data_IF_254989662361
#
_entry.id   IF_254989662361
#
_cell.length_a   1.000
_cell.length_b   1.000
_cell.length_c   1.000
_cell.angle_alpha   90.00
_cell.angle_beta   90.00
_cell.angle_gamma   90.00
#
_symmetry.space_group_name_H-M   'P 1'
#
loop_
_entity.id
_entity.type
_entity.pdbx_description
1 polymer ?
#
# COMPACT_ATOMS: atom_id res chain seq x y z
N UNK A 1 -16.95 16.80 -7.54
CA UNK A 1 -17.04 16.53 -5.82
C UNK A 1 -15.89 15.30 -6.44
N UNK A 2 -15.56 14.10 -6.64
CA UNK A 2 -14.46 13.14 -6.35
C UNK A 2 -13.28 13.87 -7.38
N UNK A 3 -13.76 14.08 -8.90
CA UNK A 3 -12.70 14.91 -9.96
C UNK A 3 -11.98 16.07 -9.12
N UNK A 4 -12.69 16.58 -8.26
CA UNK A 4 -11.95 18.33 -7.99
C UNK A 4 -11.10 18.08 -7.17
N UNK A 5 -11.31 16.90 -6.04
CA UNK A 5 -10.96 16.45 -5.21
C UNK A 5 -9.41 15.65 -5.92
N UNK A 6 -9.62 15.18 -6.20
CA UNK A 6 -8.72 13.88 -7.03
C UNK A 6 -7.69 14.87 -8.01
N UNK A 7 -8.33 15.78 -8.72
CA UNK A 7 -7.40 16.89 -8.97
C UNK A 7 -5.85 17.83 -8.25
N UNK A 8 -6.87 18.10 -6.89
CA UNK A 8 -6.24 18.87 -6.07
C UNK A 8 -5.02 17.77 -5.45
N UNK A 9 -5.53 16.75 -4.84
CA UNK A 9 -4.65 15.91 -4.33
C UNK A 9 -3.17 15.87 -5.82
N UNK A 10 -3.72 15.36 -6.83
CA UNK A 10 -2.28 15.06 -8.02
C UNK A 10 -1.26 16.40 -7.91
N UNK A 11 -2.32 17.29 -8.08
CA UNK A 11 -1.88 18.81 -7.86
C UNK A 11 -0.90 19.19 -6.67
N UNK A 12 -1.17 19.02 -5.59
CA UNK A 12 -0.53 18.78 -4.22
C UNK A 12 1.05 18.10 -4.50
N UNK A 13 0.73 16.88 -4.83
CA UNK A 13 1.67 15.58 -5.02
C UNK A 13 2.98 16.46 -6.12
N UNK A 14 2.51 16.86 -6.97
CA UNK A 14 3.03 16.78 -8.18
C UNK A 14 3.85 18.52 -7.67
N UNK A 15 3.19 19.20 -6.95
CA UNK A 15 3.91 20.57 -6.58
C UNK A 15 5.05 20.17 -5.63
N UNK A 16 4.48 19.20 -4.60
CA UNK A 16 5.67 19.00 -3.60
C UNK A 16 6.83 18.02 -4.25
N UNK A 17 6.70 17.08 -5.19
CA UNK A 17 7.69 16.62 -5.77
C UNK A 17 8.76 17.30 -6.21
N UNK A 18 8.33 18.56 -7.30
CA UNK A 18 8.96 19.35 -8.12
C UNK A 18 9.94 19.82 -6.95
N UNK A 19 9.07 20.75 -5.83
CA UNK A 19 9.86 21.50 -4.52
C UNK A 19 11.07 20.37 -3.85
N UNK A 20 10.98 19.12 -4.15
CA UNK A 20 12.22 18.35 -3.47
C UNK A 20 12.88 17.66 -4.91
N UNK A 21 12.98 18.17 -5.47
CA UNK A 21 13.58 17.86 -6.74
C UNK A 21 13.22 16.33 -7.48
N UNK A 22 12.03 15.61 -6.76
CA UNK A 22 11.30 14.59 -7.64
C UNK A 22 10.64 14.62 -8.79
N UNK A 23 10.79 13.54 -9.66
CA UNK A 23 9.55 12.99 -10.79
C UNK A 23 8.32 12.52 -9.80
N UNK A 24 7.28 13.58 -10.40
CA UNK A 24 5.67 13.18 -10.06
C UNK A 24 5.16 11.61 -10.69
N UNK A 25 6.07 11.48 -11.73
CA UNK A 25 5.61 10.73 -12.04
C UNK A 25 6.18 8.62 -11.99
N UNK A 26 7.16 9.29 -11.05
CA UNK A 26 7.41 7.76 -10.33
C UNK A 26 6.62 7.94 -8.87
N UNK A 27 5.54 8.37 -8.74
CA UNK A 27 4.58 8.58 -7.74
C UNK A 27 2.87 7.48 -7.95
N UNK A 28 3.39 6.55 -7.58
CA UNK A 28 1.61 6.20 -7.31
C UNK A 28 0.75 5.79 -6.61
N UNK A 29 -0.47 7.34 -6.65
CA UNK A 29 -1.36 7.37 -6.49
C UNK A 29 -2.53 6.51 -6.08
N UNK A 30 -2.17 5.78 -4.78
CA UNK A 30 -3.99 4.80 -4.82
C UNK A 30 -4.50 5.48 -3.94
N UNK A 31 -6.08 5.59 -4.66
CA UNK A 31 -7.16 6.02 -3.87
C UNK A 31 -7.53 5.08 -3.13
N UNK A 32 -7.64 5.08 -1.85
CA UNK A 32 -8.26 4.17 -0.88
C UNK A 32 -10.05 4.38 -0.68
N UNK A 33 -10.75 3.38 -1.65
CA UNK A 33 -12.36 3.04 -1.80
C UNK A 33 -12.46 2.52 -0.86
N UNK A 34 -11.78 2.22 0.19
CA UNK A 34 -13.03 1.64 1.57
C UNK A 34 -13.99 2.48 2.11
N UNK A 35 -14.91 1.57 2.29
CA UNK A 35 -16.38 1.93 2.97
C UNK A 35 -17.26 2.69 1.91
N UNK A 36 -16.46 2.99 0.30
CA UNK A 36 -17.67 3.67 -0.52
C UNK A 36 -18.06 2.62 -1.60
N UNK A 37 -19.16 2.50 -2.24
CA UNK A 37 -19.63 1.88 -3.16
C UNK A 37 -18.45 1.65 -4.18
N UNK A 38 -18.74 0.69 -5.18
CA UNK A 38 -18.00 0.63 -6.46
C UNK A 38 -18.58 1.99 -7.37
N UNK A 39 -19.73 2.74 -7.55
CA UNK A 39 -19.94 3.40 -8.45
C UNK A 39 -18.72 4.76 -7.99
N UNK A 40 -18.12 5.24 -6.69
CA UNK A 40 -17.23 6.48 -6.35
C UNK A 40 -15.85 5.71 -7.37
N UNK A 41 -15.67 4.42 -7.05
CA UNK A 41 -14.63 3.64 -7.91
C UNK A 41 -14.88 3.97 -9.89
N UNK A 42 -15.92 4.06 -10.24
CA UNK A 42 -16.01 4.36 -11.09
C UNK A 42 -15.64 5.51 -11.64
N UNK A 43 -16.73 6.40 -10.92
CA UNK A 43 -16.09 7.88 -10.89
C UNK A 43 -14.70 8.72 -10.77
N UNK A 44 -14.27 7.82 -9.96
CA UNK A 44 -12.31 8.06 -9.98
C UNK A 44 -12.11 7.59 -11.12
N UNK A 45 -12.21 6.66 -11.26
CA UNK A 45 -11.90 5.89 -12.46
C UNK A 45 -12.32 6.75 -13.43
N UNK A 46 -13.20 7.10 -13.92
CA UNK A 46 -13.54 8.59 -15.23
C UNK A 46 -12.81 9.46 -15.67
N UNK A 47 -12.14 9.95 -14.12
CA UNK A 47 -10.75 10.87 -14.19
C UNK A 47 -9.66 10.29 -13.97
N UNK A 48 -9.18 9.10 -14.65
CA UNK A 48 -8.19 8.79 -14.71
C UNK A 48 -7.66 8.18 -13.57
N UNK A 49 -8.41 7.50 -12.76
CA UNK A 49 -7.42 6.95 -11.68
C UNK A 49 -7.66 5.14 -12.29
N UNK A 50 -6.13 4.64 -11.68
CA UNK A 50 -5.91 3.56 -12.11
C UNK A 50 -6.12 2.51 -10.94
N UNK A 51 -5.02 3.33 -10.07
CA UNK A 51 -4.92 1.96 -8.50
C UNK A 51 -5.77 2.50 -7.37
N UNK A 52 -6.48 1.25 -6.80
CA UNK A 52 -7.44 1.61 -5.93
C UNK A 52 -6.76 1.04 -4.57
N UNK A 53 -7.56 0.97 -3.67
CA UNK A 53 -6.70 0.57 -2.16
C UNK A 53 -8.44 -0.20 -1.20
N UNK A 54 -7.86 -1.44 -1.17
CA UNK A 54 -8.88 -2.24 -0.19
C UNK A 54 -8.42 -2.21 1.15
N UNK A 55 -9.35 -2.33 2.29
CA UNK A 55 -8.88 -2.58 3.57
C UNK A 55 -9.36 -3.88 3.85
N UNK A 56 -10.77 -4.39 3.12
CA UNK A 56 -11.80 -5.86 3.55
C UNK A 56 -11.79 -6.38 2.71
N UNK A 57 -11.18 -7.15 2.66
CA UNK A 57 -11.58 -8.80 1.53
C UNK A 57 -13.09 -8.72 0.83
N UNK A 58 -14.06 -8.73 1.66
CA UNK A 58 -15.32 -8.88 1.18
C UNK A 58 -15.36 -7.62 0.36
N UNK A 59 -15.23 -6.33 1.01
CA UNK A 59 -15.28 -5.11 0.29
C UNK A 59 -14.68 -5.20 -1.71
N UNK A 60 -13.28 -6.02 -1.48
CA UNK A 60 -13.20 -6.44 -2.37
C UNK A 60 -13.60 -7.02 -3.59
N UNK A 61 -14.16 -7.93 -2.94
CA UNK A 61 -14.71 -9.09 -4.18
C UNK A 61 -16.12 -8.28 -4.43
N UNK A 62 -16.68 -7.75 -3.53
CA UNK A 62 -17.65 -7.29 -4.21
C UNK A 62 -17.43 -5.87 -5.00
N UNK A 63 -16.55 -5.01 -4.89
CA UNK A 63 -16.81 -4.19 -6.20
C UNK A 63 -15.76 -4.68 -7.33
N UNK A 64 -14.97 -5.76 -7.23
CA UNK A 64 -14.19 -6.45 -8.00
C UNK A 64 -14.92 -6.57 -9.90
N UNK A 65 -16.15 -7.32 -9.43
CA UNK A 65 -17.22 -7.56 -10.32
C UNK A 65 -17.92 -6.70 -10.82
N UNK A 66 -17.97 -5.51 -10.41
CA UNK A 66 -18.72 -4.41 -10.86
C UNK A 66 -17.38 -3.39 -11.63
N UNK A 67 -16.33 -3.39 -11.22
CA UNK A 67 -14.89 -2.55 -12.07
C UNK A 67 -14.08 -3.42 -13.17
N UNK A 68 -13.75 -2.77 -14.25
CA UNK A 68 -13.85 -2.89 -15.27
C UNK A 68 -12.15 -3.64 -14.94
N UNK A 69 -11.13 -4.43 -15.69
CA UNK A 69 -10.51 -5.41 -15.96
C UNK A 69 -9.09 -4.43 -15.32
N UNK A 70 -9.01 -2.74 -16.24
CA UNK A 70 -8.16 -2.04 -16.10
C UNK A 70 -7.81 -1.21 -14.87
N UNK A 71 -8.43 -1.48 -13.79
CA UNK A 71 -7.99 -0.75 -12.36
C UNK A 71 -7.07 -2.00 -11.82
N UNK A 72 -6.11 -1.50 -11.10
CA UNK A 72 -5.17 -1.81 -10.14
C UNK A 72 -5.24 -1.88 -8.61
N UNK A 73 -6.04 -3.04 -8.49
CA UNK A 73 -6.10 -3.13 -6.73
C UNK A 73 -5.73 -3.68 -5.92
N UNK A 74 -5.34 -2.70 -5.03
CA UNK A 74 -4.03 -3.11 -3.83
C UNK A 74 -4.85 -2.95 -2.64
N UNK A 75 -4.50 -4.36 -1.89
CA UNK A 75 -4.96 -4.71 -0.46
C UNK A 75 -3.84 -4.35 0.38
N UNK A 76 -4.64 -3.44 1.28
CA UNK A 76 -3.58 -2.60 2.11
C UNK A 76 -4.17 -2.86 3.50
N UNK A 77 -4.85 -3.52 4.03
CA UNK A 77 -6.11 -3.79 5.09
C UNK A 77 -5.18 -4.65 5.50
N UNK A 78 -4.89 -5.70 7.06
CA UNK A 78 -4.44 -6.34 7.62
C UNK A 78 -5.44 -7.35 7.05
N UNK A 79 -4.16 -8.34 6.85
CA UNK A 79 -4.56 -9.86 5.56
C UNK A 79 -4.87 -10.99 6.63
N UNK A 80 -5.89 -11.68 6.85
CA UNK A 80 -5.98 -12.93 7.52
C UNK A 80 -5.07 -13.91 6.77
N UNK A 81 -4.71 -14.90 7.10
CA UNK A 81 -4.12 -15.84 6.51
C UNK A 81 -5.62 -16.89 5.48
N UNK A 82 -6.43 -17.16 6.47
CA UNK A 82 -7.51 -17.81 5.44
C UNK A 82 -8.34 -17.04 4.45
N UNK A 83 -8.33 -15.69 4.44
CA UNK A 83 -9.12 -14.07 3.67
C UNK A 83 -7.82 -14.22 2.26
N UNK A 84 -6.62 -14.68 2.14
CA UNK A 84 -6.02 -14.85 1.34
C UNK A 84 -6.67 -15.09 -0.08
N UNK A 85 -7.19 -16.61 0.13
CA UNK A 85 -7.83 -16.85 -1.47
C UNK A 85 -8.79 -16.24 -1.73
N UNK A 86 -9.27 -15.24 -1.28
CA UNK A 86 -10.36 -14.27 -1.97
C UNK A 86 -9.69 -12.50 -2.26
N UNK A 87 -7.77 -12.59 -2.46
CA UNK A 87 -7.10 -11.34 -2.29
C UNK A 87 -6.59 -11.46 -3.20
N UNK A 88 -5.61 -12.53 -3.27
CA UNK A 88 -4.74 -12.88 -4.03
C UNK A 88 -5.20 -13.15 -5.64
N UNK A 89 -6.82 -13.31 -6.03
CA UNK A 89 -7.39 -13.45 -6.69
C UNK A 89 -7.39 -12.21 -7.96
N UNK A 90 -7.51 -11.44 -7.22
CA UNK A 90 -8.07 -9.82 -7.38
C UNK A 90 -7.29 -9.04 -7.17
N UNK A 91 -6.09 -8.54 -5.92
CA UNK A 91 -5.54 -7.89 -6.18
C UNK A 91 -4.08 -8.02 -6.54
N UNK A 92 -3.86 -6.78 -7.69
CA UNK A 92 -2.60 -6.85 -7.97
C UNK A 92 -1.20 -6.78 -7.13
N UNK A 93 -2.15 -5.84 -5.67
CA UNK A 93 -0.43 -5.87 -4.91
C UNK A 93 -1.21 -6.10 -3.70
N UNK A 94 -0.49 -6.19 -2.82
CA UNK A 94 -0.92 -7.01 -1.10
C UNK A 94 0.15 -6.25 -0.37
N UNK A 95 -0.13 -5.32 0.08
CA UNK A 95 0.94 -4.33 1.45
C UNK A 95 1.00 -4.87 2.74
N UNK A 96 0.40 -5.86 2.93
CA UNK A 96 0.04 -6.16 4.57
C UNK A 96 1.22 -7.38 4.72
N UNK A 97 2.00 -7.95 4.04
CA UNK A 97 2.57 -9.11 5.00
C UNK A 97 3.55 -8.70 5.83
N UNK A 98 2.93 -9.31 6.90
CA UNK A 98 3.41 -9.31 8.41
C UNK A 98 3.92 -10.41 8.90
N UNK A 99 3.82 -12.15 8.12
CA UNK A 99 4.63 -13.23 8.75
C UNK A 99 4.72 -14.20 7.65
N UNK A 100 5.37 -15.11 7.67
CA UNK A 100 6.22 -16.21 6.75
C UNK A 100 4.61 -16.93 6.46
N UNK A 101 4.18 -17.91 7.12
CA UNK A 101 3.12 -18.41 6.73
C UNK A 101 1.63 -17.36 5.69
N UNK A 102 1.88 -16.66 6.02
CA UNK A 102 0.56 -15.74 4.92
C UNK A 102 1.98 -15.64 3.44
N UNK A 103 3.06 -15.26 3.53
CA UNK A 103 3.64 -14.76 1.93
C UNK A 103 3.27 -16.24 1.93
N UNK A 104 3.45 -17.80 2.50
CA UNK A 104 3.71 -19.15 2.00
C UNK A 104 2.18 -19.29 1.51
N UNK A 105 1.24 -18.99 2.02
CA UNK A 105 -0.40 -19.08 1.59
C UNK A 105 -0.26 -18.65 0.61
N UNK A 106 0.16 -17.30 0.60
CA UNK A 106 0.04 -16.14 -1.24
C UNK A 106 0.57 -16.94 -2.18
N UNK A 107 1.92 -17.26 -1.80
CA UNK A 107 2.72 -17.90 -2.92
C UNK A 107 1.87 -19.08 -3.57
N UNK A 108 1.08 -19.67 -2.73
CA UNK A 108 0.23 -21.00 -3.27
C UNK A 108 -0.47 -21.00 -3.70
N UNK A 109 -1.45 -19.85 -3.43
CA UNK A 109 -2.48 -19.87 -4.38
C UNK A 109 -2.23 -18.98 -5.67
N UNK A 110 -1.09 -18.15 -5.83
CA UNK A 110 -0.77 -17.64 -7.05
C UNK A 110 -0.33 -18.23 -7.77
N UNK A 111 0.49 -19.46 -7.22
CA UNK A 111 0.91 -20.48 -8.00
C UNK A 111 -0.54 -21.50 -8.50
N UNK A 112 -1.74 -21.81 -7.88
CA UNK A 112 -2.90 -21.89 -8.62
C UNK A 112 -3.18 -21.19 -9.88
N UNK A 113 -3.01 -20.18 -9.95
CA UNK A 113 -3.60 -19.07 -10.85
C UNK A 113 -2.34 -18.59 -12.20
N UNK A 114 -1.19 -19.69 -11.99
CA UNK A 114 0.14 -19.16 -12.64
C UNK A 114 0.21 -17.95 -12.86
N UNK A 115 0.49 -17.08 -11.33
CA UNK A 115 0.86 -15.39 -11.68
C UNK A 115 2.07 -15.50 -10.16
N UNK A 116 2.23 -14.38 -10.43
CA UNK A 116 3.47 -13.92 -9.69
C UNK A 116 2.86 -13.16 -8.35
N UNK A 117 2.35 -13.03 -7.40
CA UNK A 117 1.57 -12.05 -6.56
C UNK A 117 3.02 -10.90 -6.18
N UNK A 118 2.60 -9.95 -6.58
CA UNK A 118 3.25 -8.46 -6.01
C UNK A 118 3.34 -8.20 -5.06
N UNK A 119 4.02 -8.40 -3.48
CA UNK A 119 3.48 -8.01 -2.12
C UNK A 119 4.89 -6.55 -1.48
N UNK A 120 4.61 -6.17 -0.57
CA UNK A 120 5.56 -5.35 0.57
C UNK A 120 5.09 -6.00 1.82
N UNK A 121 6.09 -6.20 2.93
CA UNK A 121 6.48 -6.10 4.27
C UNK A 121 6.14 -5.01 4.44
N UNK A 122 4.53 -5.37 5.48
CA UNK A 122 4.22 -4.41 6.37
C UNK A 122 5.18 -4.67 7.62
N UNK A 123 5.82 -3.31 7.65
CA UNK A 123 6.98 -2.71 9.08
C UNK A 123 6.30 -1.97 10.02
N UNK A 124 5.88 -2.41 11.01
CA UNK A 124 5.53 -1.55 12.64
C UNK A 124 7.15 -0.62 12.31
N UNK A 125 6.92 0.61 12.34
CA UNK A 125 7.76 1.39 13.05
C UNK A 125 7.23 2.56 14.25
N UNK A 126 6.52 2.36 14.70
CA UNK A 126 5.82 3.01 15.45
C UNK A 126 5.33 1.61 16.90
N UNK A 127 5.91 2.50 17.98
CA UNK A 127 5.17 1.53 19.70
C UNK A 127 3.91 1.33 19.74
N UNK A 128 2.74 2.06 19.01
CA UNK A 128 1.65 1.73 18.81
C UNK A 128 1.24 -0.21 18.82
N UNK A 129 0.84 -0.23 20.08
CA UNK A 129 0.80 -1.66 20.37
C UNK A 129 -0.44 -2.17 19.78
N UNK A 130 -1.62 -1.31 18.84
CA UNK A 130 -2.45 -1.85 18.51
C UNK A 130 -2.53 -1.74 16.45
N UNK A 131 -0.85 -1.69 16.13
CA UNK A 131 -0.45 -1.77 14.79
C UNK A 131 0.46 -2.94 14.23
N UNK A 132 -0.39 -3.42 13.21
CA UNK A 132 0.22 -4.73 12.46
C UNK A 132 1.73 -4.29 11.90
N UNK A 133 2.39 -5.78 11.98
CA UNK A 133 3.63 -5.43 11.08
C UNK A 133 4.73 -6.04 12.02
N UNK A 134 5.97 -6.15 11.00
CA UNK A 134 6.88 -7.09 11.48
C UNK A 134 8.07 -5.98 11.90
N UNK A 135 8.64 -6.49 12.89
CA UNK A 135 9.74 -5.82 13.86
C UNK A 135 11.00 -6.32 14.19
N UNK A 136 11.13 -7.93 13.76
CA UNK A 136 12.48 -8.73 13.84
C UNK A 136 12.83 -8.67 12.73
N UNK A 137 14.43 -7.96 12.31
CA UNK A 137 14.62 -8.19 11.02
C UNK A 137 15.34 -9.74 10.87
N UNK A 138 15.50 -10.64 11.85
CA UNK A 138 15.26 -12.03 11.13
C UNK A 138 14.12 -12.60 10.40
N UNK A 139 12.61 -12.36 11.27
CA UNK A 139 11.41 -12.75 10.57
C UNK A 139 11.31 -11.93 8.57
N UNK A 140 12.28 -10.30 9.17
CA UNK A 140 11.83 -9.71 7.35
C UNK A 140 12.46 -10.87 6.23
N UNK A 141 14.23 -10.83 7.28
CA UNK A 141 14.97 -11.91 6.05
C UNK A 141 14.42 -12.82 5.92
N UNK A 142 13.79 -13.76 7.11
CA UNK A 142 13.45 -15.08 6.41
C UNK A 142 12.28 -15.19 5.47
N UNK A 143 11.26 -14.01 5.34
CA UNK A 143 10.12 -14.14 4.37
C UNK A 143 11.12 -13.16 3.39
N UNK A 144 11.96 -12.44 3.14
CA UNK A 144 12.63 -12.17 2.08
C UNK A 144 13.36 -13.00 1.56
N UNK A 145 14.32 -14.07 1.83
CA UNK A 145 14.36 -15.31 1.17
C UNK A 145 13.60 -16.05 0.31
N UNK A 146 12.47 -16.28 1.49
CA UNK A 146 11.42 -17.17 0.86
C UNK A 146 10.83 -16.16 -0.41
N UNK A 147 10.36 -15.08 -0.53
CA UNK A 147 10.36 -14.98 -2.08
C UNK A 147 11.12 -14.66 -2.91
N UNK A 148 12.13 -14.58 -2.59
CA UNK A 148 13.23 -14.62 -3.62
C UNK A 148 13.74 -15.88 -4.49
N UNK A 149 13.55 -17.43 -3.50
CA UNK A 149 13.36 -18.30 -3.67
C UNK A 149 11.87 -18.86 -4.69
N UNK A 150 11.22 -18.04 -4.36
CA UNK A 150 10.21 -18.44 -5.35
C UNK A 150 9.44 -17.80 -6.26
N UNK A 151 9.16 -18.49 -7.66
CA UNK A 151 8.25 -17.62 -8.69
C UNK A 151 7.16 -16.88 -8.30
N UNK A 152 6.39 -17.70 -7.43
CA UNK A 152 5.15 -17.25 -7.25
C UNK A 152 4.50 -16.11 -6.45
N UNK A 153 5.59 -15.32 -5.99
CA UNK A 153 5.74 -14.27 -4.75
C UNK A 153 6.69 -13.51 -5.23
N UNK A 154 6.65 -11.85 -5.64
CA UNK A 154 7.52 -11.03 -6.01
C UNK A 154 7.47 -10.04 -5.01
N UNK A 155 8.36 -9.61 -3.79
CA UNK A 155 8.53 -8.94 -2.92
C UNK A 155 9.09 -7.87 -3.63
N UNK A 156 8.38 -6.49 -3.81
CA UNK A 156 8.63 -5.58 -4.33
C UNK A 156 9.12 -4.44 -3.53
N UNK A 157 8.90 -4.33 -2.05
CA UNK A 157 9.00 -3.48 -0.96
C UNK A 157 8.56 -3.29 0.00
N UNK A 158 8.49 -2.27 1.14
CA UNK A 158 7.77 -2.32 2.27
C UNK A 158 7.25 -1.58 2.56
N UNK A 159 6.01 -1.44 3.19
CA UNK A 159 5.06 -0.69 3.67
C UNK A 159 5.05 -0.34 5.43
N UNK A 160 4.53 0.70 5.62
CA UNK A 160 4.51 1.10 7.02
C UNK A 160 3.16 2.49 7.22
N UNK A 161 2.66 2.55 8.18
CA UNK A 161 1.46 3.60 8.85
C UNK A 161 2.49 4.29 9.77
N UNK A 162 2.88 5.69 9.56
CA UNK A 162 3.19 6.24 10.92
C UNK A 162 2.18 6.54 11.99
N UNK A 163 3.01 6.99 13.20
CA UNK A 163 1.63 7.05 14.18
C UNK A 163 1.07 8.40 14.18
N UNK A 164 0.03 7.84 14.79
CA UNK A 164 -1.13 9.13 14.48
C UNK A 164 -1.09 10.11 15.72
N UNK A 165 -0.14 10.96 15.12
CA UNK A 165 0.05 12.66 15.87
C UNK A 165 0.05 13.21 15.12
N UNK A 166 0.38 14.34 15.77
CA UNK A 166 0.55 16.32 15.19
C UNK A 166 2.42 16.07 15.44
N UNK A 167 2.82 15.29 15.58
CA UNK A 167 4.43 15.62 15.87
C UNK A 167 5.47 14.79 14.29
N UNK A 168 5.66 16.25 13.64
CA UNK A 168 5.75 15.93 12.04
C UNK A 168 7.67 14.87 12.96
N UNK A 169 7.99 15.09 13.42
CA UNK A 169 9.04 14.59 13.94
C UNK A 169 9.08 13.21 13.94
N UNK A 170 8.14 12.47 15.06
CA UNK A 170 7.80 11.40 15.15
C UNK A 170 7.34 10.54 13.44
N UNK A 171 6.57 11.41 12.68
CA UNK A 171 6.35 10.83 11.41
C UNK A 171 7.25 10.57 10.64
N UNK A 172 7.99 11.55 10.51
CA UNK A 172 9.62 11.53 9.87
C UNK A 172 10.34 10.45 10.20
N UNK A 173 10.53 10.09 11.37
CA UNK A 173 11.43 8.99 12.27
C UNK A 173 10.74 7.59 11.31
N UNK A 174 9.26 7.72 11.78
CA UNK A 174 8.74 5.91 11.39
C UNK A 174 9.04 5.83 9.94
N UNK A 175 9.03 7.09 8.75
CA UNK A 175 9.16 6.94 7.57
C UNK A 175 10.58 6.61 6.93
N UNK A 176 11.20 7.58 7.99
CA UNK A 176 13.10 7.45 7.57
C UNK A 176 13.32 5.78 7.73
N UNK A 177 12.88 5.70 9.40
CA UNK A 177 13.32 3.59 9.57
C UNK A 177 13.12 2.80 8.53
N UNK A 178 11.95 3.36 7.70
CA UNK A 178 11.14 2.29 6.46
C UNK A 178 12.29 2.25 5.15
N UNK A 179 12.88 3.75 5.34
CA UNK A 179 13.50 3.97 3.85
C UNK A 179 14.81 3.19 4.41
N UNK A 180 15.61 3.68 5.26
CA UNK A 180 17.02 3.04 6.14
C UNK A 180 16.84 0.88 5.76
N UNK A 181 15.91 0.94 6.24
CA UNK A 181 15.53 -1.29 5.89
C UNK A 181 15.43 -0.99 4.98
N UNK A 182 14.80 -0.63 3.83
CA UNK A 182 15.07 -0.99 2.68
C UNK A 182 16.64 -1.04 1.50
N UNK A 183 16.69 0.54 2.21
CA UNK A 183 18.16 0.92 1.78
C UNK A 183 19.10 -0.92 2.34
N UNK A 184 18.88 -0.74 3.52
CA UNK A 184 19.89 -2.34 4.15
C UNK A 184 19.65 -3.36 3.15
N UNK A 185 17.98 -4.02 2.95
CA UNK A 185 18.01 -5.04 2.41
C UNK A 185 18.21 -5.13 1.12
N UNK A 186 18.71 -3.88 0.02
CA UNK A 186 18.91 -3.62 -1.25
C UNK A 186 20.43 -3.92 -1.26
N UNK A 187 21.11 -3.43 -0.01
CA UNK A 187 22.58 -3.88 0.18
C UNK A 187 22.96 -5.25 0.67
N UNK A 188 21.87 -5.84 0.61
CA UNK A 188 21.83 -7.64 0.87
C UNK A 188 21.39 -8.00 -0.48
N UNK A 189 20.93 -7.60 -1.65
CA UNK A 189 20.89 -7.76 -2.79
C UNK A 189 18.97 -8.15 -3.37
N UNK A 190 18.35 -7.92 -2.40
CA UNK A 190 17.07 -7.87 -2.73
C UNK A 190 16.26 -7.26 -3.58
N UNK A 191 16.74 -5.62 -3.73
CA UNK A 191 16.47 -5.30 -5.34
C UNK A 191 14.99 -4.64 -4.69
N UNK A 192 14.48 -4.21 -3.70
CA UNK A 192 13.43 -3.19 -3.54
C UNK A 192 13.10 -2.34 -3.77
N UNK A 193 12.14 -2.21 -5.01
CA UNK A 193 11.98 -0.28 -5.49
C UNK A 193 10.44 0.20 -4.44
N UNK A 194 9.73 -0.01 -3.87
CA UNK A 194 8.44 0.18 -3.56
C UNK A 194 8.50 1.11 -2.14
N UNK A 195 8.22 1.95 -1.81
CA UNK A 195 7.78 2.42 0.08
C UNK A 195 6.39 2.91 -0.39
N UNK A 196 5.51 1.98 0.20
CA UNK A 196 4.02 2.29 0.62
C UNK A 196 4.13 3.11 1.85
N UNK A 197 3.78 4.39 1.75
CA UNK A 197 3.93 4.83 2.91
C UNK A 197 3.34 6.57 2.94
N UNK A 198 2.88 7.13 3.55
CA UNK A 198 1.91 8.45 3.89
C UNK A 198 0.36 8.41 3.30
N UNK A 199 -0.23 8.77 3.92
CA UNK A 199 -1.96 8.93 3.90
C UNK A 199 -1.96 10.80 3.79
N UNK A 200 -3.90 11.00 3.46
CA UNK A 200 -3.86 12.44 3.62
C UNK A 200 -3.04 13.40 4.61
N UNK A 201 -2.97 12.91 5.68
CA UNK A 201 -2.52 14.24 6.78
C UNK A 201 -0.82 14.16 7.01
N UNK A 202 0.13 13.05 6.09
CA UNK A 202 1.54 12.66 6.03
C UNK A 202 2.08 12.71 4.78
N UNK A 203 1.14 12.73 3.24
CA UNK A 203 2.19 12.43 2.37
C UNK A 203 3.08 13.43 2.15
N UNK A 204 3.30 14.41 2.61
CA UNK A 204 4.02 15.41 2.18
C UNK A 204 5.70 14.84 2.70
N UNK A 205 5.28 15.10 4.25
CA UNK A 205 6.73 14.05 4.87
C UNK A 205 7.13 13.20 4.28
N UNK A 206 6.34 11.58 3.81
CA UNK A 206 6.29 10.53 3.28
C UNK A 206 7.43 10.94 2.13
N UNK A 207 6.82 11.85 1.03
CA UNK A 207 7.25 12.23 -0.03
C UNK A 207 8.96 12.90 0.14
N UNK A 208 9.10 13.30 0.93
CA UNK A 208 10.23 13.94 1.53
C UNK A 208 11.25 12.50 2.04
N UNK A 209 11.08 11.69 2.92
CA UNK A 209 11.12 10.46 2.78
C UNK A 209 11.28 9.06 2.02
N UNK A 210 11.00 9.69 0.46
CA UNK A 210 11.46 9.05 -0.64
C UNK A 210 10.08 8.01 -0.83
N UNK A 211 8.56 8.32 -0.42
CA UNK A 211 7.84 7.18 -0.78
C UNK A 211 7.49 7.21 -2.31
N UNK A 212 7.29 6.21 -2.34
CA UNK A 212 6.99 5.58 -3.76
C UNK A 212 5.34 5.38 -4.47
N UNK A 213 4.65 5.06 -3.31
CA UNK A 213 3.24 4.73 -3.05
C UNK A 213 2.63 5.11 -2.02
N UNK A 214 1.68 6.39 -2.25
CA UNK A 214 0.76 7.26 -1.32
C UNK A 214 -0.65 6.56 -1.15
N UNK A 215 -1.19 6.45 0.19
CA UNK A 215 -2.46 5.93 -0.41
C UNK A 215 -3.48 6.95 0.51
N UNK A 216 -4.24 7.31 -0.28
CA UNK A 216 -4.78 8.48 0.30
C UNK A 216 -6.42 8.52 -0.02
N UNK A 217 -7.39 8.76 1.10
CA UNK A 217 -8.98 8.15 0.95
C UNK A 217 -9.56 9.30 1.22
N UNK A 218 -9.42 10.27 2.41
CA UNK A 218 -10.50 11.39 2.63
C UNK A 218 -10.44 12.70 2.26
N UNK A 219 -9.30 12.41 1.56
CA UNK A 219 -9.06 13.92 0.48
C UNK A 219 -9.71 13.58 -0.53
N UNK A 220 -9.89 12.60 -1.37
CA UNK A 220 -10.32 12.18 -2.98
C UNK A 220 -12.06 11.84 -2.34
N UNK A 221 -12.24 11.12 -1.19
CA UNK A 221 -13.19 10.83 -1.36
C UNK A 221 -14.30 11.88 -0.55
N UNK A 222 -13.67 12.24 0.03
CA UNK A 222 -14.51 12.94 1.08
C UNK A 222 -14.22 12.43 2.76
N UNK A 223 -15.06 12.85 3.65
CA UNK A 223 -15.32 12.71 4.95
C UNK A 223 -16.29 11.10 5.35
N UNK A 224 -16.22 10.47 5.70
CA UNK A 224 -17.86 9.26 5.68
C UNK A 224 -18.50 10.29 6.75
N UNK A 225 -19.78 10.08 6.11
CA UNK A 225 -20.86 9.97 6.99
C UNK A 225 -21.34 8.49 7.29
N UNK A 226 -20.84 8.60 8.83
CA UNK A 226 -21.48 7.15 9.37
C UNK A 226 -23.17 7.90 9.76
N UNK A 227 -23.60 7.32 8.98
CA UNK A 227 -25.16 7.68 8.88
C UNK A 227 -25.27 6.49 10.17
N UNK A 228 -25.69 6.72 10.93
CA UNK A 228 -26.00 5.31 12.32
C UNK A 228 -26.98 4.25 11.82
#
# INVERSE_FOLDING_TARGET
>A
MIKENLNRVRDEIAEKCLKIGRNPEEITLIAVSKTYGYESVLEAKSCGQKDFGENWAQELVEKYDFVPDDVSWHFIGHLQTNKAKYVVPRAEFIHSVDKLKLAEEIAKIAQKQNKSQKILLEIKTSEEATKHGLTSEKDIEEIANFCRENQNINLIGLMTMAPFTEDEKKVRESFSQLRLLKDELNGKGFGLKELSMGMTGDFEIALEEGATMLRIGTAIFGTRNYLT
#
